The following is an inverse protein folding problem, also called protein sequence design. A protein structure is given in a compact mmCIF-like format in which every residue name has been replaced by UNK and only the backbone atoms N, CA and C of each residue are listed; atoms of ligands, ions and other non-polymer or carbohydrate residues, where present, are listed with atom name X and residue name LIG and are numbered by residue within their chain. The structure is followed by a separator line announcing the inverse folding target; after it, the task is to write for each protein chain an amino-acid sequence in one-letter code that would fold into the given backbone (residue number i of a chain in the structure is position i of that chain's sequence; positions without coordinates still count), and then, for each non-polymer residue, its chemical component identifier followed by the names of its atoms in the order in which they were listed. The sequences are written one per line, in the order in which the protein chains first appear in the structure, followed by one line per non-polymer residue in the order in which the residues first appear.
data_IF_479202298585
#
_entry.id   IF_479202298585
#
_cell.length_a   1.000
_cell.length_b   1.000
_cell.length_c   1.000
_cell.angle_alpha   90.00
_cell.angle_beta   90.00
_cell.angle_gamma   90.00
#
_symmetry.space_group_name_H-M   'P 1'
#
loop_
_entity.id
_entity.type
_entity.pdbx_description
1 polymer ?
#
# COMPACT_ATOMS: atom_id res chain seq x y z
N UNK A 1 0.11 12.77 -30.74
CA UNK A 1 0.98 11.58 -30.73
C UNK A 1 1.05 11.29 -29.22
N UNK A 2 1.92 12.08 -28.47
CA UNK A 2 2.29 12.30 -26.88
C UNK A 2 1.24 11.93 -26.43
N UNK A 3 0.17 12.41 -26.11
CA UNK A 3 -0.98 12.41 -25.60
C UNK A 3 -1.77 11.23 -25.93
N UNK A 4 -2.00 10.87 -26.47
CA UNK A 4 -2.60 9.05 -26.73
C UNK A 4 -1.88 8.19 -26.37
N UNK A 5 -0.38 7.98 -26.17
CA UNK A 5 0.78 7.86 -25.35
C UNK A 5 0.08 7.34 -24.10
N UNK A 6 0.40 8.98 -23.34
CA UNK A 6 -0.23 9.27 -21.93
C UNK A 6 -1.30 8.46 -21.85
N UNK A 7 -2.68 9.15 -22.40
CA UNK A 7 -3.84 8.61 -22.19
C UNK A 7 -3.39 6.83 -21.74
N UNK A 8 -3.16 5.97 -22.86
CA UNK A 8 -2.91 4.45 -22.75
C UNK A 8 -2.15 4.10 -21.49
N UNK A 9 -1.20 5.06 -21.28
CA UNK A 9 -0.48 4.34 -19.90
C UNK A 9 -1.01 5.02 -18.43
N UNK A 10 -2.11 5.61 -17.94
CA UNK A 10 -2.84 5.61 -17.28
C UNK A 10 -3.77 5.15 -17.34
N UNK A 11 -4.48 4.51 -18.38
CA UNK A 11 -5.59 3.57 -18.58
C UNK A 11 -4.89 2.35 -18.46
N UNK A 12 -3.93 1.64 -18.56
CA UNK A 12 -3.29 0.64 -18.17
C UNK A 12 -2.65 0.69 -16.50
N UNK A 13 -2.36 1.93 -16.18
CA UNK A 13 -2.24 2.08 -14.66
C UNK A 13 -3.45 1.86 -13.74
N UNK A 14 -4.20 2.88 -14.12
CA UNK A 14 -6.05 1.94 -13.46
C UNK A 14 -6.30 0.76 -13.28
N UNK A 15 -5.85 -0.11 -14.86
CA UNK A 15 -6.51 -1.57 -14.34
C UNK A 15 -5.28 -2.36 -13.45
N UNK A 16 -3.70 -1.67 -14.16
CA UNK A 16 -3.23 -2.57 -12.83
C UNK A 16 -3.28 -2.31 -11.60
N UNK A 17 -3.85 -1.24 -10.80
CA UNK A 17 -3.82 -0.52 -9.65
C UNK A 17 -5.41 -1.58 -9.23
N UNK A 18 -6.34 -1.40 -10.06
CA UNK A 18 -8.01 -2.18 -9.96
C UNK A 18 -7.21 -3.67 -9.93
N UNK A 19 -6.66 -4.09 -10.33
CA UNK A 19 -6.14 -5.93 -10.53
C UNK A 19 -5.51 -5.88 -9.34
N UNK A 20 -4.46 -4.82 -8.55
CA UNK A 20 -3.96 -5.35 -7.22
C UNK A 20 -4.59 -5.23 -6.36
N UNK A 21 -5.80 -4.51 -6.36
CA UNK A 21 -6.63 -4.44 -5.19
C UNK A 21 -7.78 -5.55 -4.78
N UNK A 22 -8.32 -6.07 -6.09
CA UNK A 22 -8.70 -7.59 -6.14
C UNK A 22 -8.07 -8.33 -5.65
N UNK A 23 -6.43 -8.51 -5.97
CA UNK A 23 -5.71 -9.61 -5.11
C UNK A 23 -5.78 -9.29 -3.97
N UNK A 24 -5.38 -8.06 -3.55
CA UNK A 24 -4.84 -7.67 -2.14
C UNK A 24 -6.31 -8.24 -0.89
N UNK A 25 -7.24 -7.99 -1.81
CA UNK A 25 -8.77 -8.54 -1.29
C UNK A 25 -8.81 -10.04 -0.84
N UNK A 26 -8.88 -10.68 -1.85
CA UNK A 26 -8.44 -12.03 -1.85
C UNK A 26 -7.74 -12.17 -1.18
N UNK A 27 -6.36 -11.85 -0.96
CA UNK A 27 -5.42 -12.48 0.22
C UNK A 27 -5.92 -11.96 1.30
N UNK A 28 -6.42 -11.13 1.62
CA UNK A 28 -6.96 -10.38 2.67
C UNK A 28 -8.23 -11.22 3.71
N UNK A 29 -9.13 -11.84 2.59
CA UNK A 29 -10.59 -12.83 3.09
C UNK A 29 -9.87 -14.01 2.88
N UNK A 30 -9.08 -14.42 2.05
CA UNK A 30 -9.21 -15.82 1.89
C UNK A 30 -7.53 -16.72 3.02
N UNK A 31 -6.81 -15.60 2.67
CA UNK A 31 -5.66 -16.25 3.61
C UNK A 31 -5.29 -15.39 4.85
N UNK A 32 -5.64 -14.25 5.03
CA UNK A 32 -5.14 -13.86 6.00
C UNK A 32 -6.66 -13.81 7.07
N UNK A 33 -7.87 -13.99 6.51
CA UNK A 33 -8.71 -13.81 7.85
C UNK A 33 -9.06 -12.49 8.09
N UNK A 34 -8.96 -11.50 7.25
CA UNK A 34 -9.00 -10.36 7.64
C UNK A 34 -8.09 -9.62 8.58
N UNK A 35 -7.22 -10.67 9.40
CA UNK A 35 -6.26 -10.47 10.30
C UNK A 35 -4.83 -9.52 9.16
N UNK A 36 -4.08 -8.69 10.04
CA UNK A 36 -2.83 -8.27 9.69
C UNK A 36 -2.04 -9.15 9.27
N UNK A 37 -1.16 -9.29 8.23
CA UNK A 37 -0.02 -10.21 8.04
C UNK A 37 1.04 -9.86 8.99
N UNK A 38 1.53 -10.70 9.61
CA UNK A 38 2.41 -10.11 10.84
C UNK A 38 3.72 -10.13 10.08
N UNK A 39 4.57 -10.04 8.69
CA UNK A 39 5.33 -9.02 8.02
C UNK A 39 4.54 -7.67 8.19
N UNK A 40 3.32 -7.30 7.38
CA UNK A 40 2.86 -5.74 7.76
C UNK A 40 2.71 -4.95 9.08
N UNK A 41 2.64 -6.10 10.15
CA UNK A 41 2.66 -5.63 11.39
C UNK A 41 3.84 -5.32 11.87
N UNK A 42 4.94 -6.15 12.00
CA UNK A 42 6.39 -5.66 12.07
C UNK A 42 6.62 -4.48 11.16
N UNK A 43 6.58 -4.45 10.01
CA UNK A 43 6.82 -2.85 9.35
C UNK A 43 6.07 -1.31 9.97
N UNK A 44 4.96 -1.65 10.12
CA UNK A 44 4.05 -0.77 10.44
C UNK A 44 4.81 -0.05 12.14
N UNK A 45 4.90 -1.40 13.25
CA UNK A 45 5.73 -1.04 14.48
C UNK A 45 7.05 -0.24 14.25
N UNK A 46 8.01 -0.71 13.26
CA UNK A 46 9.47 -0.58 12.67
C UNK A 46 8.96 0.61 12.34
N UNK A 47 8.03 1.50 11.52
CA UNK A 47 8.26 2.71 11.00
C UNK A 47 7.76 3.91 11.82
N UNK A 48 6.57 3.29 12.85
CA UNK A 48 6.03 4.21 13.56
C UNK A 48 7.06 4.26 15.33
N UNK A 49 8.06 3.77 15.49
CA UNK A 49 8.97 3.69 16.54
C UNK A 49 10.36 4.45 15.31
N UNK A 50 10.67 4.92 14.29
CA UNK A 50 11.98 5.10 13.30
C UNK A 50 10.72 7.18 13.57
N UNK A 51 9.11 6.93 13.28
CA UNK A 51 9.00 8.42 13.06
C UNK A 51 9.01 9.03 14.47
N UNK A 52 8.25 8.07 15.25
CA UNK A 52 8.50 8.57 16.79
C UNK A 52 9.91 9.22 16.75
N UNK A 53 11.00 8.46 16.52
CA UNK A 53 12.07 8.50 17.00
C UNK A 53 12.17 10.05 16.30
N UNK A 54 11.86 10.48 14.99
CA UNK A 54 12.49 11.18 14.01
C UNK A 54 11.77 13.00 14.33
N UNK A 55 10.53 12.59 14.97
CA UNK A 55 9.56 13.55 14.47
C UNK A 55 8.88 13.93 16.56
N UNK A 56 9.18 12.87 17.72
CA UNK A 56 8.72 13.20 18.67
C UNK A 56 9.67 14.54 19.85
N UNK A 57 10.40 14.96 18.95
CA UNK A 57 11.32 16.55 19.59
C UNK A 57 10.28 17.90 19.41
N UNK A 58 9.01 17.69 19.07
CA UNK A 58 7.80 18.70 19.07
C UNK A 58 6.58 18.46 19.74
N UNK A 59 6.70 17.12 19.99
CA UNK A 59 5.21 16.50 21.05
C UNK A 59 5.12 16.60 22.30
N UNK A 60 5.83 17.55 22.94
CA UNK A 60 5.64 17.93 24.61
C UNK A 60 5.66 19.48 25.01
#
# INVERSE_FOLDING_TARGET
MIDQTLSSIASINSGLTLLYWHVGTQIRIEILQDERAEYGQKIVAAMTRQLTQDYSKGFY
#
